data_IF_349606821743
#
_entry.id   IF_349606821743
#
_cell.length_a   1.000
_cell.length_b   1.000
_cell.length_c   1.000
_cell.angle_alpha   90.00
_cell.angle_beta   90.00
_cell.angle_gamma   90.00
#
_symmetry.space_group_name_H-M   'P 1'
#
loop_
_entity.id
_entity.type
_entity.pdbx_description
1 polymer ?
#
# COMPACT_ATOMS: atom_id res chain seq x y z
N UNK A 1 19.43 27.06 18.08
CA UNK A 1 18.72 26.18 17.47
C UNK A 1 17.64 25.30 17.84
N UNK A 2 16.35 25.77 18.04
CA UNK A 2 15.09 25.23 17.93
C UNK A 2 14.21 25.57 16.94
N UNK A 3 13.09 24.51 16.72
CA UNK A 3 12.30 24.53 15.82
C UNK A 3 11.32 25.24 16.71
N UNK A 4 10.64 26.51 15.33
CA UNK A 4 10.04 27.56 16.19
C UNK A 4 8.54 27.44 15.59
N UNK A 5 8.39 26.19 15.27
CA UNK A 5 6.72 25.63 14.78
C UNK A 5 6.38 24.75 15.87
N UNK A 6 4.96 24.57 16.70
CA UNK A 6 5.27 23.30 17.39
C UNK A 6 3.98 21.72 16.07
N UNK A 7 4.96 21.05 15.91
CA UNK A 7 4.28 19.71 15.29
C UNK A 7 3.09 19.70 15.92
N UNK A 8 2.15 19.15 14.59
CA UNK A 8 0.41 19.77 14.54
C UNK A 8 0.50 18.23 14.53
N UNK A 9 1.44 17.15 15.85
CA UNK A 9 1.18 16.01 16.26
C UNK A 9 -0.13 15.13 15.32
N UNK A 10 0.29 14.23 14.40
CA UNK A 10 -0.37 13.16 14.15
C UNK A 10 -0.53 12.43 15.69
N UNK A 11 -1.96 12.57 15.77
CA UNK A 11 -2.76 11.29 17.04
C UNK A 11 -1.25 10.27 17.11
N UNK A 12 -1.05 9.86 18.78
CA UNK A 12 0.20 8.39 18.56
C UNK A 12 -0.27 7.04 17.93
N UNK A 13 0.78 6.75 17.21
CA UNK A 13 0.47 5.64 16.91
C UNK A 13 -0.53 4.90 17.06
N UNK A 14 -0.87 4.65 18.47
CA UNK A 14 -1.49 3.63 19.31
C UNK A 14 -2.70 4.03 18.95
N UNK A 15 -2.92 5.42 19.28
CA UNK A 15 -4.57 6.37 18.82
C UNK A 15 -4.92 5.62 17.57
N UNK A 16 -4.12 6.07 16.45
CA UNK A 16 -4.65 5.55 15.01
C UNK A 16 -4.56 4.20 14.97
N UNK A 17 -4.04 3.24 15.61
CA UNK A 17 -4.18 1.77 15.70
C UNK A 17 -5.59 1.48 16.51
N UNK A 18 -6.09 2.17 17.50
CA UNK A 18 -7.01 1.84 17.88
C UNK A 18 -8.51 2.34 17.28
N UNK A 19 -8.47 3.40 16.56
CA UNK A 19 -9.31 4.11 16.10
C UNK A 19 -9.40 2.98 14.73
N UNK A 20 -8.45 2.38 13.87
CA UNK A 20 -8.28 1.31 13.00
C UNK A 20 -9.16 0.53 13.42
N UNK A 21 -8.74 -0.14 14.47
CA UNK A 21 -9.57 -1.88 15.36
C UNK A 21 -10.65 -1.74 15.69
N UNK A 22 -11.58 -0.09 15.89
CA UNK A 22 -12.53 -0.12 16.18
C UNK A 22 -13.52 0.03 14.54
N UNK A 23 -12.77 0.70 14.04
CA UNK A 23 -13.26 0.83 12.68
C UNK A 23 -13.72 -0.65 12.00
N UNK A 24 -12.58 -1.03 11.69
CA UNK A 24 -12.10 -3.04 11.49
C UNK A 24 -13.89 -3.27 12.61
N UNK A 25 -13.84 -3.30 13.53
CA UNK A 25 -14.98 -4.29 14.30
C UNK A 25 -16.11 -3.68 13.79
N UNK A 26 -16.23 -2.48 13.51
CA UNK A 26 -17.91 -1.78 12.87
C UNK A 26 -17.89 -2.34 11.71
N UNK A 27 -17.11 -2.73 10.94
CA UNK A 27 -17.25 -3.27 9.37
C UNK A 27 -17.41 -4.52 9.44
N UNK A 28 -16.57 -5.62 10.46
CA UNK A 28 -17.26 -6.84 10.26
C UNK A 28 -18.59 -6.98 10.93
N UNK A 29 -18.69 -6.47 11.85
CA UNK A 29 -20.01 -7.12 12.81
C UNK A 29 -21.38 -6.24 12.05
N UNK A 30 -21.40 -5.54 11.70
CA UNK A 30 -22.38 -4.42 11.17
C UNK A 30 -22.28 -4.22 9.75
N UNK A 31 -21.34 -3.27 9.11
CA UNK A 31 -21.62 -3.41 7.51
C UNK A 31 -21.44 -4.59 6.94
N UNK A 32 -20.62 -5.31 6.93
CA UNK A 32 -20.50 -6.63 6.01
C UNK A 32 -21.86 -7.28 5.97
N UNK A 33 -22.06 -7.92 7.53
CA UNK A 33 -23.42 -8.83 7.43
C UNK A 33 -24.91 -8.01 7.03
N UNK A 34 -24.97 -6.82 6.82
CA UNK A 34 -26.13 -5.72 6.37
C UNK A 34 -25.82 -5.93 4.57
N UNK A 35 -24.76 -6.11 4.37
CA UNK A 35 -24.50 -5.78 3.09
C UNK A 35 -25.05 -7.19 2.04
N UNK A 36 -24.60 -8.32 2.69
CA UNK A 36 -24.36 -9.12 1.98
C UNK A 36 -25.98 -9.81 1.84
N UNK A 37 -26.90 -9.81 2.45
CA UNK A 37 -27.84 -10.14 2.06
C UNK A 37 -28.63 -9.35 0.84
N UNK A 38 -28.61 -8.20 0.43
CA UNK A 38 -28.65 -7.33 -0.17
C UNK A 38 -27.89 -7.16 -1.77
N UNK A 39 -26.80 -8.06 -1.73
CA UNK A 39 -26.22 -8.59 -2.84
C UNK A 39 -25.60 -9.58 -2.43
N UNK A 40 -26.83 -10.51 -3.41
CA UNK A 40 -26.59 -12.10 -3.46
C UNK A 40 -25.50 -12.55 -4.24
N UNK A 41 -25.11 -11.82 -5.28
CA UNK A 41 -23.57 -12.01 -5.80
C UNK A 41 -22.25 -12.22 -5.11
N UNK A 42 -22.36 -10.92 -4.50
CA UNK A 42 -21.10 -11.30 -3.12
C UNK A 42 -21.31 -12.20 -2.16
N UNK A 43 -22.36 -12.54 -2.10
CA UNK A 43 -22.77 -13.83 -0.88
C UNK A 43 -22.01 -15.18 -1.51
N UNK A 44 -22.93 -15.19 -3.21
CA UNK A 44 -22.27 -16.79 -3.52
C UNK A 44 -20.48 -16.54 -3.82
N UNK A 45 -19.96 -15.55 -3.77
CA UNK A 45 -19.06 -15.36 -4.08
C UNK A 45 -18.05 -15.69 -2.75
N UNK A 46 -18.51 -15.07 -1.36
CA UNK A 46 -17.94 -15.70 -0.20
C UNK A 46 -18.74 -17.33 -0.35
N UNK A 47 -19.50 -18.07 -0.52
CA UNK A 47 -19.77 -19.01 -0.39
C UNK A 47 -18.83 -19.84 -1.17
N UNK A 48 -18.68 -19.55 -2.45
CA UNK A 48 -17.76 -20.14 -3.49
C UNK A 48 -16.47 -20.31 -3.06
N UNK A 49 -15.77 -19.70 -2.28
CA UNK A 49 -14.41 -19.30 -1.73
C UNK A 49 -14.19 -20.93 -2.14
N UNK A 50 -12.88 -21.14 -2.43
CA UNK A 50 -12.53 -22.65 -2.39
C UNK A 50 -10.22 -22.40 -2.34
N UNK A 51 -9.94 -23.68 -1.47
CA UNK A 51 -9.21 -23.81 -1.20
C UNK A 51 -8.02 -24.60 -2.06
N UNK A 52 -7.53 -24.22 -2.62
CA UNK A 52 -6.13 -25.07 -3.96
C UNK A 52 -5.16 -25.33 -3.27
N UNK A 53 -4.90 -26.61 -3.45
CA UNK A 53 -3.50 -27.09 -2.74
C UNK A 53 -2.86 -27.80 -3.74
N UNK A 54 -1.38 -27.22 -4.04
CA UNK A 54 -0.75 -27.79 -5.22
C UNK A 54 -1.04 -28.01 -6.60
N UNK A 55 -1.75 -26.77 -7.27
CA UNK A 55 -1.63 -27.04 -8.39
C UNK A 55 -1.15 -27.59 -9.27
N UNK A 56 -1.41 -28.10 -10.26
CA UNK A 56 -0.65 -28.88 -11.41
C UNK A 56 -0.40 -27.72 -12.57
N UNK A 57 0.65 -27.44 -13.07
CA UNK A 57 0.78 -26.89 -14.79
C UNK A 57 -0.12 -27.46 -15.81
N UNK A 58 -1.14 -26.47 -16.06
CA UNK A 58 -1.89 -26.77 -16.94
C UNK A 58 -0.85 -27.03 -18.49
N UNK A 59 -1.03 -28.58 -19.03
CA UNK A 59 -0.28 -29.21 -19.94
C UNK A 59 -1.62 -28.80 -21.43
N UNK A 60 -1.32 -27.90 -21.93
CA UNK A 60 -2.72 -27.58 -23.33
C UNK A 60 -1.71 -28.59 -24.12
N UNK A 61 -2.20 -30.25 -24.20
CA UNK A 61 -2.36 -30.64 -25.05
C UNK A 61 -3.18 -30.22 -26.51
N UNK A 62 -2.78 -30.12 -27.65
CA UNK A 62 -3.55 -30.46 -28.91
C UNK A 62 -4.25 -31.68 -28.99
N UNK A 63 -5.58 -31.17 -28.63
CA UNK A 63 -6.39 -32.25 -28.85
C UNK A 63 -6.92 -33.73 -27.59
N UNK A 64 -7.87 -33.26 -27.10
CA UNK A 64 -9.35 -34.16 -26.37
C UNK A 64 -10.24 -33.32 -25.81
N UNK A 65 -11.01 -33.27 -26.41
CA UNK A 65 -12.67 -32.51 -25.53
C UNK A 65 -12.94 -33.99 -24.92
N UNK A 66 -12.58 -33.96 -23.37
CA UNK A 66 -13.61 -34.50 -22.46
C UNK A 66 -13.84 -33.92 -21.22
N UNK A 67 -15.09 -33.29 -20.95
CA UNK A 67 -16.35 -32.80 -20.09
C UNK A 67 -16.09 -32.41 -19.18
N UNK A 68 -15.94 -30.97 -18.73
CA UNK A 68 -17.15 -30.20 -18.29
C UNK A 68 -16.81 -28.60 -17.92
N UNK A 69 -17.15 -28.10 -19.29
CA UNK A 69 -17.21 -26.58 -18.67
C UNK A 69 -16.74 -26.16 -17.83
N UNK A 70 -16.19 -24.51 -18.27
CA UNK A 70 -16.46 -23.47 -19.19
C UNK A 70 -16.53 -23.82 -20.58
N UNK A 71 -17.69 -22.54 -20.99
CA UNK A 71 -17.29 -22.39 -22.46
C UNK A 71 -15.92 -22.06 -23.55
N UNK A 72 -15.82 -22.11 -24.31
CA UNK A 72 -15.27 -22.34 -25.55
C UNK A 72 -14.39 -21.21 -25.65
N UNK A 73 -13.58 -21.19 -24.87
CA UNK A 73 -12.51 -19.76 -24.81
C UNK A 73 -11.37 -20.11 -25.72
N UNK A 74 -11.01 -20.17 -26.97
CA UNK A 74 -9.84 -20.52 -27.63
C UNK A 74 -8.47 -19.09 -27.15
N UNK A 75 -7.68 -19.59 -26.63
CA UNK A 75 -7.00 -18.63 -26.07
C UNK A 75 -6.27 -18.62 -27.46
N UNK A 76 -6.22 -17.53 -28.54
CA UNK A 76 -5.92 -17.38 -29.57
C UNK A 76 -4.27 -16.62 -29.32
N UNK A 77 -4.31 -16.30 -28.32
CA UNK A 77 -2.88 -15.28 -28.15
C UNK A 77 -2.06 -16.09 -27.52
N UNK A 78 -1.00 -16.41 -28.18
CA UNK A 78 0.36 -17.07 -27.37
C UNK A 78 1.39 -16.00 -27.01
N UNK A 79 0.90 -14.78 -26.84
CA UNK A 79 1.15 -13.80 -26.47
C UNK A 79 2.22 -13.62 -25.08
N UNK A 80 2.75 -13.51 -24.20
CA UNK A 80 3.56 -13.30 -22.79
C UNK A 80 2.61 -12.03 -22.10
N UNK A 81 2.00 -11.86 -21.25
CA UNK A 81 1.65 -10.92 -20.23
C UNK A 81 2.17 -9.87 -20.91
N UNK A 82 1.53 -8.93 -20.83
CA UNK A 82 2.13 -7.26 -20.44
C UNK A 82 2.54 -7.06 -18.66
N UNK A 83 3.66 -7.01 -18.67
CA UNK A 83 3.64 -6.40 -16.90
C UNK A 83 3.69 -5.14 -16.87
N UNK A 84 3.23 -4.38 -15.94
CA UNK A 84 3.37 -3.36 -15.36
C UNK A 84 3.82 -2.84 -13.54
N UNK A 85 3.90 -1.86 -13.78
CA UNK A 85 4.71 -1.21 -12.33
C UNK A 85 3.28 -0.10 -12.32
N UNK A 86 2.70 -0.38 -10.76
CA UNK A 86 1.82 1.70 -10.58
C UNK A 86 2.37 1.77 -8.96
N UNK A 87 2.43 3.27 -9.22
CA UNK A 87 2.88 3.16 -7.49
C UNK A 87 1.29 3.90 -6.81
N UNK A 88 0.37 2.74 -6.68
CA UNK A 88 -0.39 2.88 -6.35
C UNK A 88 -1.06 1.12 -5.20
N UNK A 89 -2.06 1.19 -4.42
CA UNK A 89 -2.52 0.65 -3.83
C UNK A 89 -3.44 -0.74 -5.09
N UNK A 90 -3.69 -1.62 -4.25
CA UNK A 90 -3.80 -3.28 -4.59
C UNK A 90 -5.20 -2.99 -5.44
N UNK A 91 -6.28 -2.18 -4.90
CA UNK A 91 -7.72 -2.14 -5.54
C UNK A 91 -7.77 -0.68 -6.54
N UNK A 92 -7.08 0.18 -5.99
CA UNK A 92 -6.09 1.46 -7.11
C UNK A 92 -6.13 0.75 -8.39
N UNK A 93 -5.34 -0.11 -7.77
CA UNK A 93 -4.96 -0.73 -9.50
C UNK A 93 -5.78 -1.34 -10.42
N UNK A 94 -6.72 -2.15 -9.39
CA UNK A 94 -7.89 -3.49 -9.87
C UNK A 94 -8.80 -2.32 -10.73
N UNK A 95 -9.02 -1.25 -9.87
CA UNK A 95 -10.23 -0.87 -10.48
C UNK A 95 -9.86 0.30 -11.94
N UNK A 96 -8.77 0.38 -12.29
CA UNK A 96 -8.15 1.00 -13.61
C UNK A 96 -8.00 0.10 -14.15
N UNK A 97 -7.74 -1.66 -14.12
CA UNK A 97 -7.80 -2.53 -15.45
C UNK A 97 -9.28 -2.64 -15.94
N UNK A 98 -10.13 -2.34 -15.07
CA UNK A 98 -11.96 -2.35 -15.06
C UNK A 98 -12.31 -1.30 -16.45
N UNK A 99 -11.53 -0.37 -16.46
CA UNK A 99 -11.60 0.51 -17.65
C UNK A 99 -10.54 0.46 -18.92
N UNK A 100 -9.32 -0.06 -19.11
CA UNK A 100 -9.33 -0.31 -19.69
C UNK A 100 -8.70 -0.64 -21.27
N UNK A 101 -10.11 -1.41 -21.51
CA UNK A 101 -10.24 -1.92 -22.59
C UNK A 101 -10.86 -1.27 -24.00
N UNK A 102 -9.86 -0.36 -24.20
CA UNK A 102 -9.14 0.22 -25.40
C UNK A 102 -9.79 0.87 -26.77
N UNK A 103 -11.12 1.05 -25.72
CA UNK A 103 -12.24 1.88 -26.55
C UNK A 103 -12.88 2.60 -26.12
N UNK A 104 -12.57 4.13 -26.48
CA UNK A 104 -13.10 5.56 -25.75
C UNK A 104 -14.61 5.19 -25.82
N UNK A 105 -15.21 6.15 -24.81
CA UNK A 105 -16.51 5.68 -24.30
C UNK A 105 -17.51 4.40 -23.48
N UNK A 106 -16.09 3.65 -23.66
CA UNK A 106 -16.76 2.19 -23.11
C UNK A 106 -17.07 2.41 -21.36
N UNK A 107 -18.12 2.41 -20.88
CA UNK A 107 -18.20 2.52 -19.24
C UNK A 107 -17.07 1.17 -18.55
N UNK A 108 -16.50 1.58 -17.38
CA UNK A 108 -15.71 0.39 -17.03
C UNK A 108 -16.45 -1.04 -16.88
N UNK A 109 -15.80 -1.89 -16.69
CA UNK A 109 -16.77 -3.32 -15.89
C UNK A 109 -16.38 -3.60 -14.73
N UNK A 110 -17.47 -2.82 -14.32
CA UNK A 110 -17.44 -2.96 -12.65
C UNK A 110 -18.35 -4.23 -12.38
N UNK A 111 -18.55 -4.64 -13.33
CA UNK A 111 -18.89 -6.02 -12.54
C UNK A 111 -18.31 -7.29 -12.78
N UNK A 112 -16.59 -6.97 -13.69
CA UNK A 112 -15.16 -7.91 -13.62
C UNK A 112 -15.94 -9.32 -14.38
N UNK A 113 -17.24 -9.20 -15.74
CA UNK A 113 -17.70 -9.98 -16.34
C UNK A 113 -16.59 -10.54 -17.58
N UNK A 114 -15.94 -9.74 -18.11
CA UNK A 114 -15.16 -9.28 -19.40
C UNK A 114 -13.71 -9.45 -19.02
N UNK A 115 -13.20 -8.41 -17.93
CA UNK A 115 -11.97 -8.07 -17.55
C UNK A 115 -11.26 -9.10 -17.08
N UNK A 116 -12.00 -10.03 -16.63
CA UNK A 116 -11.38 -11.08 -15.55
C UNK A 116 -10.49 -10.76 -14.35
N UNK A 117 -10.29 -9.34 -14.04
CA UNK A 117 -9.22 -9.09 -12.77
C UNK A 117 -9.33 -9.91 -11.47
N UNK A 118 -7.90 -10.30 -11.11
CA UNK A 118 -8.12 -10.72 -9.97
C UNK A 118 -7.05 -10.13 -9.08
N UNK A 119 -6.64 -10.12 -7.69
CA UNK A 119 -5.83 -9.03 -6.86
C UNK A 119 -5.42 -10.56 -6.11
N UNK A 120 -3.93 -10.60 -5.84
CA UNK A 120 -3.10 -10.80 -5.00
C UNK A 120 -3.63 -10.59 -3.39
N UNK A 121 -4.47 -10.93 -2.34
CA UNK A 121 -4.27 -11.09 -1.13
C UNK A 121 -2.91 -11.46 -0.65
N UNK A 122 -1.92 -10.43 -0.13
CA UNK A 122 -0.60 -11.22 0.70
C UNK A 122 -0.86 -12.00 2.24
N UNK A 123 -1.72 -12.51 1.99
CA UNK A 123 -2.45 -13.24 2.79
C UNK A 123 -1.74 -14.08 4.33
N UNK A 124 -1.96 -13.52 5.92
CA UNK A 124 -1.47 -14.17 6.82
C UNK A 124 -1.31 -15.91 6.70
N UNK A 125 -0.33 -16.37 6.96
CA UNK A 125 -0.99 -18.05 6.52
C UNK A 125 -1.15 -18.80 7.79
N UNK A 126 -1.19 -18.04 8.77
CA UNK A 126 -1.87 -18.49 10.56
C UNK A 126 -3.49 -17.94 10.89
N UNK A 127 -3.68 -16.41 10.73
CA UNK A 127 -5.46 -15.89 10.61
C UNK A 127 -5.93 -15.48 9.68
N UNK A 128 -7.17 -15.23 9.36
CA UNK A 128 -7.91 -14.91 8.50
C UNK A 128 -7.65 -13.42 8.41
N UNK A 129 -7.79 -12.37 7.30
CA UNK A 129 -7.38 -10.83 7.46
C UNK A 129 -6.51 -10.76 8.64
N UNK A 130 -5.18 -11.24 9.17
CA UNK A 130 -4.05 -11.11 9.70
C UNK A 130 -4.70 -9.94 10.97
N UNK A 131 -3.62 -9.18 10.81
CA UNK A 131 -4.09 -8.11 12.13
C UNK A 131 -5.74 -7.39 12.14
N UNK A 132 -6.83 -7.48 11.31
CA UNK A 132 -7.72 -6.91 10.85
C UNK A 132 -8.65 -5.94 12.30
N UNK A 133 -8.88 -7.01 12.70
CA UNK A 133 -9.46 -6.32 14.16
C UNK A 133 -8.90 -6.10 14.92
N UNK A 134 -7.58 -5.62 15.44
CA UNK A 134 -6.36 -5.40 15.78
C UNK A 134 -6.00 -3.90 15.42
N UNK A 135 -6.68 -3.60 14.17
CA UNK A 135 -6.01 -2.47 13.34
C UNK A 135 -4.61 -2.22 13.19
N UNK A 136 -4.43 -3.60 12.45
CA UNK A 136 -2.98 -3.23 11.20
C UNK A 136 -3.29 -2.57 10.51
N UNK A 137 -2.37 -2.50 9.32
CA UNK A 137 -2.37 -1.86 8.27
C UNK A 137 -1.65 -2.10 7.46
N UNK A 138 -1.33 -3.51 7.33
CA UNK A 138 -0.61 -4.21 5.86
C UNK A 138 -2.11 -4.21 5.03
N UNK A 139 -1.44 -4.72 3.94
CA UNK A 139 -2.40 -5.15 2.33
C UNK A 139 -3.21 -5.62 3.11
N UNK A 140 -3.36 -6.90 3.52
CA UNK A 140 -4.39 -7.98 3.66
C UNK A 140 -5.35 -7.29 5.03
N UNK A 141 -4.96 -6.02 5.43
CA UNK A 141 -5.81 -5.45 6.53
C UNK A 141 -6.80 -4.51 5.88
N UNK A 142 -6.34 -3.60 4.76
CA UNK A 142 -6.50 -2.94 3.62
C UNK A 142 -7.89 -3.55 3.05
N UNK A 143 -7.77 -4.55 2.66
CA UNK A 143 -8.40 -5.42 1.62
C UNK A 143 -9.76 -5.78 2.30
N UNK A 144 -9.59 -6.30 3.58
CA UNK A 144 -10.37 -6.50 4.42
C UNK A 144 -11.32 -5.54 5.29
N UNK A 145 -10.55 -4.67 4.98
CA UNK A 145 -11.40 -2.85 5.45
C UNK A 145 -12.20 -2.74 3.94
N UNK A 146 -12.17 -2.82 2.89
CA UNK A 146 -12.86 -2.12 1.14
C UNK A 146 -13.56 -3.55 1.25
N UNK A 147 -13.31 -4.97 1.47
CA UNK A 147 -14.23 -5.52 0.46
C UNK A 147 -14.67 -6.43 1.21
N UNK A 148 -15.75 -6.96 0.62
CA UNK A 148 -16.55 -8.23 1.21
C UNK A 148 -15.40 -10.12 1.50
N UNK A 149 -14.49 -9.69 1.57
CA UNK A 149 -13.40 -10.48 1.35
C UNK A 149 -13.12 -11.45 2.58
N UNK A 150 -13.09 -10.91 3.61
CA UNK A 150 -12.68 -11.49 4.77
C UNK A 150 -13.65 -12.75 5.40
N UNK A 151 -15.45 -12.46 5.41
CA UNK A 151 -15.92 -13.92 5.17
C UNK A 151 -15.41 -15.05 4.99
N UNK A 152 -15.07 -14.97 3.38
CA UNK A 152 -14.46 -15.77 2.23
C UNK A 152 -13.38 -16.75 3.16
N UNK A 153 -12.55 -15.99 4.16
CA UNK A 153 -11.48 -16.79 4.14
C UNK A 153 -11.82 -17.26 5.77
N UNK A 154 -12.07 -18.93 5.53
CA UNK A 154 -12.53 -19.62 6.88
C UNK A 154 -11.70 -20.13 7.01
N UNK A 155 -11.62 -20.19 8.64
CA UNK A 155 -10.94 -20.61 9.62
C UNK A 155 -10.41 -22.29 9.28
N UNK A 156 -10.99 -23.50 8.56
CA UNK A 156 -10.73 -24.22 8.00
C UNK A 156 -9.67 -24.03 6.68
N UNK A 157 -9.50 -23.27 6.08
CA UNK A 157 -8.52 -23.30 5.51
C UNK A 157 -7.14 -22.35 5.91
N UNK A 158 -6.97 -21.81 6.79
CA UNK A 158 -5.95 -21.30 7.97
C UNK A 158 -5.44 -22.42 8.22
N UNK A 159 -3.84 -22.06 8.19
CA UNK A 159 -2.41 -22.80 8.30
C UNK A 159 -2.38 -22.91 6.91
N UNK A 160 -2.65 -21.68 5.89
CA UNK A 160 -2.54 -21.92 4.49
C UNK A 160 -1.07 -22.85 4.22
N UNK A 161 -1.81 -24.08 3.17
CA UNK A 161 -0.99 -25.24 2.48
C UNK A 161 -0.08 -23.79 1.95
N UNK A 162 1.81 -24.74 2.19
CA UNK A 162 2.70 -23.47 1.63
C UNK A 162 3.07 -23.63 0.04
N UNK A 163 2.49 -24.00 -0.44
CA UNK A 163 2.48 -24.50 -2.22
C UNK A 163 0.72 -24.73 -2.24
N UNK A 164 0.30 -23.67 -1.56
CA UNK A 164 -1.55 -23.51 -2.14
C UNK A 164 -2.74 -21.76 -1.58
N UNK A 165 -3.40 -21.80 -2.34
CA UNK A 165 -4.14 -20.55 -2.37
C UNK A 165 -5.71 -20.51 -2.11
N UNK A 166 -6.18 -19.84 -1.56
CA UNK A 166 -7.48 -19.67 -1.58
C UNK A 166 -8.14 -18.92 -2.83
N UNK A 167 -8.94 -19.45 -3.44
CA UNK A 167 -9.38 -18.35 -4.60
C UNK A 167 -10.77 -18.30 -4.31
N UNK A 168 -11.05 -16.89 -4.44
CA UNK A 168 -12.43 -16.27 -4.20
C UNK A 168 -13.10 -15.20 -4.80
N UNK A 169 -14.51 -15.92 -5.65
CA UNK A 169 -14.53 -15.17 -7.27
C UNK A 169 -15.74 -13.80 -6.45
N UNK A 170 -16.05 -12.93 -7.20
CA UNK A 170 -16.91 -11.96 -7.09
C UNK A 170 -16.79 -11.09 -5.65
N UNK A 171 -15.86 -10.58 -5.33
CA UNK A 171 -15.41 -10.07 -4.07
C UNK A 171 -16.00 -8.45 -4.50
N UNK A 172 -16.80 -8.37 -3.27
CA UNK A 172 -17.27 -6.53 -3.80
C UNK A 172 -16.35 -5.57 -3.02
N UNK A 173 -16.12 -4.99 -3.58
CA UNK A 173 -15.56 -3.67 -3.28
C UNK A 173 -16.42 -2.30 -2.87
N UNK A 174 -16.77 -1.67 -1.75
CA UNK A 174 -17.77 -0.88 -1.28
C UNK A 174 -16.84 0.35 -0.52
N UNK A 175 -15.81 0.37 -0.83
CA UNK A 175 -15.07 1.56 -0.24
C UNK A 175 -13.63 1.72 -0.88
N UNK A 176 -13.31 2.94 -1.38
CA UNK A 176 -12.22 3.61 -2.11
C UNK A 176 -11.09 4.09 -0.83
N UNK A 177 -10.05 4.18 -1.44
CA UNK A 177 -8.63 4.49 -0.55
C UNK A 177 -8.82 5.03 0.82
N UNK A 178 -8.12 4.88 1.73
CA UNK A 178 -8.41 5.09 3.03
C UNK A 178 -10.10 6.21 3.71
N UNK A 179 -10.88 5.90 2.73
CA UNK A 179 -12.32 6.78 2.60
C UNK A 179 -13.16 5.97 3.81
N UNK A 180 -13.88 7.14 4.75
CA UNK A 180 -14.69 6.50 5.80
C UNK A 180 -16.10 5.90 5.30
N UNK A 181 -16.12 6.42 4.20
CA UNK A 181 -17.88 6.47 3.02
C UNK A 181 -17.45 5.25 2.62
N UNK A 182 -18.79 4.67 2.64
CA UNK A 182 -19.26 3.62 1.85
C UNK A 182 -19.88 3.63 0.70
N UNK A 183 -19.20 3.09 -0.97
CA UNK A 183 -19.78 3.60 -2.04
C UNK A 183 -21.08 3.22 -2.17
N UNK A 184 -21.45 4.46 -2.91
CA UNK A 184 -23.30 4.02 -3.23
C UNK A 184 -23.21 2.94 -4.37
N UNK A 185 -24.53 2.55 -4.07
CA UNK A 185 -24.72 0.84 -4.98
C UNK A 185 -24.50 0.53 -6.41
N UNK A 186 -24.48 2.01 -7.05
CA UNK A 186 -24.05 2.05 -8.57
C UNK A 186 -22.39 1.97 -8.43
N UNK A 187 -21.56 2.58 -7.84
CA UNK A 187 -19.49 2.96 -8.08
C UNK A 187 -19.47 1.89 -7.31
N UNK A 188 -20.20 0.44 -6.73
CA UNK A 188 -19.61 -0.59 -6.26
C UNK A 188 -18.86 -1.66 -7.47
N UNK A 189 -18.35 -1.99 -7.35
CA UNK A 189 -17.48 -3.17 -8.16
C UNK A 189 -16.74 -4.56 -7.52
N UNK A 190 -16.32 -5.37 -8.32
CA UNK A 190 -16.36 -6.51 -7.99
C UNK A 190 -14.91 -6.87 -8.52
N UNK A 191 -14.38 -7.65 -7.74
CA UNK A 191 -12.90 -8.12 -8.21
C UNK A 191 -12.64 -9.70 -7.52
N UNK A 192 -11.90 -10.53 -8.16
CA UNK A 192 -11.81 -11.66 -7.63
C UNK A 192 -10.62 -12.05 -7.24
N UNK A 193 -9.76 -12.86 -6.22
CA UNK A 193 -9.03 -12.53 -5.33
C UNK A 193 -8.72 -13.91 -5.09
N UNK A 194 -7.12 -13.89 -5.06
CA UNK A 194 -6.11 -15.17 -4.47
C UNK A 194 -5.61 -14.66 -3.39
N UNK A 195 -5.82 -15.25 -2.41
CA UNK A 195 -5.03 -15.24 -1.28
C UNK A 195 -3.98 -16.10 -0.84
N UNK A 196 -2.67 -15.82 -0.94
CA UNK A 196 -1.65 -17.16 -0.41
C UNK A 196 -0.88 -16.63 0.43
N UNK A 197 -0.14 -17.11 1.21
CA UNK A 197 0.72 -16.44 2.03
C UNK A 197 2.37 -16.63 1.85
N UNK A 198 3.26 -16.08 1.78
CA UNK A 198 4.62 -15.62 1.41
C UNK A 198 5.61 -15.92 3.18
N UNK A 199 6.52 -15.84 2.57
CA UNK A 199 7.57 -16.81 4.03
C UNK A 199 7.71 -15.68 4.98
N UNK A 200 7.53 -15.97 6.04
CA UNK A 200 7.94 -15.25 7.08
C UNK A 200 9.77 -14.87 7.81
N UNK A 201 9.24 -14.03 7.99
CA UNK A 201 11.28 -13.78 8.41
C UNK A 201 11.99 -14.65 8.10
N UNK A 202 12.52 -15.01 6.70
CA UNK A 202 13.68 -15.70 6.09
C UNK A 202 14.39 -14.79 6.88
N UNK A 203 15.87 -15.64 6.57
CA UNK A 203 17.58 -15.56 6.95
C UNK A 203 17.66 -15.07 5.67
N UNK A 204 18.22 -13.10 5.93
CA UNK A 204 18.72 -12.41 4.97
C UNK A 204 20.24 -11.78 5.56
N UNK A 205 20.46 -11.55 4.60
CA UNK A 205 21.63 -10.82 4.61
C UNK A 205 21.73 -9.76 3.55
N UNK A 206 22.49 -8.78 4.04
CA UNK A 206 22.79 -7.28 3.77
C UNK A 206 23.95 -7.51 2.23
N UNK A 207 23.76 -7.04 0.78
CA UNK A 207 25.35 -7.04 0.58
C UNK A 207 25.33 -4.91 -0.07
N UNK A 208 26.62 -5.19 0.72
CA UNK A 208 27.08 -3.85 1.39
C UNK A 208 27.49 -2.79 -0.16
N UNK A 209 27.49 -3.67 -1.44
CA UNK A 209 27.89 -2.83 -2.58
C UNK A 209 26.64 -2.52 -3.47
N UNK A 210 25.66 -2.91 -3.14
CA UNK A 210 24.19 -3.13 -3.67
C UNK A 210 23.23 -2.15 -3.44
N UNK A 211 23.53 -2.31 -1.59
CA UNK A 211 22.87 -1.80 -0.81
C UNK A 211 21.53 -3.23 -0.40
N UNK A 212 21.10 -4.02 -1.40
CA UNK A 212 20.14 -4.96 -1.21
C UNK A 212 20.54 -5.90 -0.36
N UNK A 213 19.18 -6.92 0.35
CA UNK A 213 19.42 -7.84 0.87
C UNK A 213 19.17 -9.15 -0.16
N UNK A 214 19.37 -9.98 0.63
CA UNK A 214 19.34 -11.64 -0.58
C UNK A 214 18.88 -12.42 0.66
N UNK A 215 18.36 -13.79 0.35
CA UNK A 215 17.93 -14.94 1.21
C UNK A 215 19.36 -15.58 1.21
N UNK A 216 19.85 -15.91 2.68
CA UNK A 216 20.65 -17.02 2.81
C UNK A 216 20.61 -18.45 2.03
N UNK A 217 19.30 -18.67 2.47
CA UNK A 217 19.08 -20.28 1.94
C UNK A 217 18.71 -20.31 0.02
N UNK A 218 19.47 -21.24 -0.49
CA UNK A 218 18.87 -21.15 -1.84
C UNK A 218 17.20 -21.53 -1.73
N UNK A 219 17.37 -22.86 -0.96
CA UNK A 219 15.88 -22.78 -0.34
C UNK A 219 14.45 -22.09 -0.31
N UNK A 220 14.64 -21.14 0.14
CA UNK A 220 14.50 -19.90 -0.28
C UNK A 220 13.15 -19.15 -1.29
N UNK A 221 14.73 -18.83 -2.02
CA UNK A 221 14.38 -18.49 -3.05
C UNK A 221 13.80 -19.73 -3.96
N UNK A 222 13.73 -20.99 -3.92
CA UNK A 222 12.98 -21.66 -4.63
C UNK A 222 11.36 -22.16 -4.49
N UNK A 223 11.70 -21.74 -2.98
CA UNK A 223 10.04 -21.33 -2.73
C UNK A 223 9.06 -20.62 -2.97
N UNK A 224 9.61 -19.12 -2.71
CA UNK A 224 8.96 -17.92 -2.99
C UNK A 224 8.68 -18.21 -4.69
N UNK A 225 9.61 -18.90 -5.37
CA UNK A 225 9.32 -19.25 -6.79
C UNK A 225 7.81 -19.77 -7.33
N UNK A 226 8.36 -21.23 -6.49
CA UNK A 226 6.90 -22.24 -6.64
C UNK A 226 5.61 -21.33 -5.88
N UNK A 227 5.90 -20.80 -4.96
CA UNK A 227 4.47 -19.89 -4.59
C UNK A 227 4.04 -19.05 -5.74
N UNK A 228 4.93 -18.43 -6.47
CA UNK A 228 4.41 -17.57 -7.13
C UNK A 228 3.69 -18.33 -8.50
N UNK A 229 4.28 -19.31 -8.99
CA UNK A 229 3.66 -19.67 -10.08
C UNK A 229 2.43 -20.52 -9.46
N UNK A 230 2.23 -21.13 -8.42
CA UNK A 230 0.73 -22.03 -7.13
C UNK A 230 -0.11 -20.65 -8.11
N UNK A 231 -0.26 -19.00 -7.49
CA UNK A 231 -0.72 -17.76 -7.66
C UNK A 231 -1.13 -17.90 -9.27
N UNK A 232 -0.19 -18.10 -10.27
CA UNK A 232 -0.33 -17.89 -12.07
C UNK A 232 -0.77 -19.02 -12.28
N UNK A 233 -0.62 -20.55 -11.88
CA UNK A 233 -1.43 -21.66 -11.60
C UNK A 233 -2.73 -21.64 -11.99
N UNK A 234 -3.53 -20.58 -10.55
CA UNK A 234 -4.83 -20.64 -9.91
C UNK A 234 -5.38 -19.13 -11.19
N UNK A 235 -4.83 -18.76 -11.28
CA UNK A 235 -5.44 -17.47 -12.32
C UNK A 235 -5.49 -18.35 -13.83
N UNK A 236 -4.81 -19.14 -14.25
CA UNK A 236 -4.98 -19.77 -15.45
C UNK A 236 -6.37 -20.42 -15.31
N UNK A 237 -6.79 -21.47 -14.45
CA UNK A 237 -7.34 -22.08 -13.86
C UNK A 237 -8.53 -21.61 -13.73
N UNK A 238 -8.82 -20.64 -13.23
CA UNK A 238 -9.73 -19.77 -13.40
C UNK A 238 -10.02 -19.22 -14.11
N UNK A 239 -9.82 -18.89 -15.59
CA UNK A 239 -9.76 -18.05 -16.28
C UNK A 239 -9.76 -16.67 -16.30
N UNK A 240 -8.55 -15.85 -15.11
CA UNK A 240 -8.14 -14.71 -14.78
C UNK A 240 -6.88 -14.37 -15.97
N UNK A 241 -7.60 -13.25 -16.48
CA UNK A 241 -7.07 -12.23 -17.61
C UNK A 241 -6.08 -11.27 -17.23
N UNK A 242 -6.50 -10.51 -16.18
CA UNK A 242 -5.54 -9.72 -15.41
C UNK A 242 -5.33 -9.66 -13.85
N UNK A 243 -3.90 -9.52 -13.32
CA UNK A 243 -3.87 -9.71 -12.25
C UNK A 243 -3.59 -8.71 -11.61
N UNK A 244 -3.33 -8.40 -10.07
CA UNK A 244 -2.54 -7.11 -9.76
C UNK A 244 -1.97 -8.03 -8.60
N UNK A 245 -0.69 -8.14 -8.72
CA UNK A 245 0.28 -8.31 -7.49
C UNK A 245 1.25 -6.97 -6.74
N UNK A 246 2.09 -7.32 -6.15
CA UNK A 246 2.49 -6.28 -5.44
C UNK A 246 3.95 -7.32 -5.10
N UNK A 247 4.77 -6.20 -4.07
CA UNK A 247 5.79 -6.61 -3.48
C UNK A 247 5.47 -7.51 -1.81
N UNK A 248 5.60 -8.96 -2.68
CA UNK A 248 4.20 -9.55 -1.60
C UNK A 248 5.84 -9.72 -0.41
N UNK A 249 5.36 -10.01 0.63
CA UNK A 249 6.27 -10.62 1.78
C UNK A 249 6.97 -9.20 2.08
N UNK A 250 7.32 -8.31 1.56
CA UNK A 250 8.53 -7.19 1.41
C UNK A 250 8.05 -6.51 2.72
N UNK A 251 6.84 -6.24 3.82
CA UNK A 251 6.53 -5.92 4.69
C UNK A 251 7.01 -6.55 6.30
N UNK A 252 5.97 -6.10 6.42
CA UNK A 252 6.07 -7.14 7.98
C UNK A 252 6.48 -8.41 7.79
N UNK A 253 6.78 -9.57 6.98
CA UNK A 253 7.78 -10.67 6.67
C UNK A 253 8.78 -10.61 5.98
N UNK A 254 9.29 -9.61 5.91
CA UNK A 254 10.73 -9.12 5.91
C UNK A 254 11.62 -10.12 4.83
N UNK A 255 10.68 -10.32 3.56
CA UNK A 255 11.13 -10.83 2.12
C UNK A 255 11.88 -9.57 1.66
N UNK A 256 13.50 -9.44 0.95
CA UNK A 256 13.96 -8.83 0.39
C UNK A 256 13.16 -8.54 -1.00
N UNK A 257 13.25 -6.77 -0.73
CA UNK A 257 12.52 -6.48 -2.38
C UNK A 257 12.96 -6.98 -3.71
N UNK A 258 14.90 -6.99 -3.68
CA UNK A 258 15.21 -7.35 -4.69
C UNK A 258 14.82 -9.16 -5.23
N UNK A 259 15.00 -9.90 -3.93
CA UNK A 259 14.64 -11.39 -4.30
C UNK A 259 13.31 -11.20 -4.92
N UNK A 260 12.27 -10.73 -4.33
CA UNK A 260 10.93 -10.81 -4.91
C UNK A 260 10.82 -10.69 -6.17
N UNK A 261 11.23 -9.48 -6.91
CA UNK A 261 11.09 -9.15 -7.83
C UNK A 261 11.74 -9.99 -8.79
N UNK A 262 13.36 -9.99 -8.27
CA UNK A 262 13.50 -11.57 -9.31
C UNK A 262 13.19 -12.57 -9.60
N UNK A 263 12.51 -13.14 -8.99
CA UNK A 263 11.65 -14.14 -8.37
C UNK A 263 10.41 -14.23 -9.28
N UNK A 264 9.83 -12.88 -9.19
CA UNK A 264 8.46 -12.32 -10.27
C UNK A 264 9.40 -12.64 -11.40
N UNK A 265 9.71 -11.77 -11.71
CA UNK A 265 10.46 -12.03 -13.52
C UNK A 265 11.22 -13.41 -13.88
N UNK A 266 11.63 -14.23 -12.83
CA UNK A 266 12.14 -15.41 -13.48
C UNK A 266 11.33 -15.95 -13.52
N UNK A 267 9.33 -15.71 -13.00
CA UNK A 267 8.31 -16.54 -12.85
C UNK A 267 7.63 -16.48 -14.18
N UNK A 268 7.70 -15.12 -14.16
CA UNK A 268 6.73 -13.76 -16.00
C UNK A 268 7.60 -14.43 -17.32
N UNK A 269 8.40 -13.93 -17.27
CA UNK A 269 9.27 -13.88 -18.07
C UNK A 269 10.38 -14.98 -18.30
N UNK A 270 9.47 -15.66 -19.68
CA UNK A 270 10.54 -16.66 -20.46
C UNK A 270 11.98 -16.18 -21.11
N UNK A 271 12.67 -17.00 -20.61
CA UNK A 271 14.45 -16.65 -21.36
C UNK A 271 14.05 -17.52 -22.32
N UNK A 272 13.82 -16.87 -23.53
CA UNK A 272 14.20 -17.12 -24.62
C UNK A 272 16.08 -18.22 -25.51
N UNK A 273 16.90 -17.91 -24.55
CA UNK A 273 18.20 -17.67 -24.75
C UNK A 273 18.45 -19.20 -24.51
N UNK A 274 17.95 -19.99 -24.12
CA UNK A 274 18.97 -21.69 -23.78
C UNK A 274 18.56 -22.47 -25.15
N UNK A 275 19.49 -22.42 -25.62
CA UNK A 275 20.27 -23.81 -26.50
C UNK A 275 21.10 -24.36 -25.73
N UNK A 276 20.09 -24.97 -24.73
CA UNK A 276 20.15 -25.63 -23.36
C UNK A 276 19.24 -26.95 -23.07
N UNK A 277 19.28 -28.32 -23.57
CA UNK A 277 18.53 -29.38 -23.31
C UNK A 277 18.36 -29.18 -21.68
N UNK A 278 17.26 -28.50 -21.19
CA UNK A 278 16.75 -29.16 -20.10
C UNK A 278 15.59 -29.48 -20.11
N UNK A 279 15.23 -30.83 -19.73
CA UNK A 279 13.85 -31.52 -20.18
C UNK A 279 12.72 -31.16 -19.05
N UNK A 280 12.64 -30.25 -18.67
CA UNK A 280 11.05 -29.60 -17.98
C UNK A 280 10.13 -28.84 -18.69
N UNK A 281 9.00 -29.46 -18.38
CA UNK A 281 7.70 -28.50 -19.06
C UNK A 281 7.94 -27.22 -18.55
N UNK A 282 8.30 -26.21 -19.58
CA UNK A 282 8.44 -24.83 -19.90
C UNK A 282 6.67 -24.56 -19.45
N UNK A 283 6.68 -23.86 -18.19
CA UNK A 283 5.27 -23.42 -17.81
C UNK A 283 5.18 -22.09 -19.00
N UNK A 284 4.12 -21.83 -19.19
CA UNK A 284 3.53 -20.77 -19.99
C UNK A 284 2.47 -20.14 -19.27
N UNK A 285 1.86 -18.99 -19.06
CA UNK A 285 0.74 -18.52 -18.49
C UNK A 285 -0.04 -17.82 -19.59
N UNK A 286 -0.68 -18.59 -20.55
CA UNK A 286 -1.82 -18.82 -21.45
C UNK A 286 -2.79 -18.38 -20.78
N UNK A 287 -3.37 -17.18 -21.89
CA UNK A 287 -5.01 -16.84 -20.82
C UNK A 287 -4.73 -15.79 -19.73
N UNK A 288 -3.00 -15.33 -19.24
CA UNK A 288 -3.12 -14.06 -18.79
C UNK A 288 -2.70 -13.13 -19.58
N UNK A 289 -3.74 -12.11 -19.32
CA UNK A 289 -2.98 -11.13 -20.91
C UNK A 289 -2.15 -9.39 -20.31
N UNK A 290 -2.58 -9.24 -19.07
CA UNK A 290 -1.59 -8.57 -18.08
C UNK A 290 -1.81 -8.50 -16.59
N UNK A 291 -0.41 -8.29 -16.36
CA UNK A 291 0.19 -8.40 -14.66
C UNK A 291 0.55 -6.74 -14.13
N UNK A 292 0.19 -6.92 -13.50
CA UNK A 292 0.20 -5.32 -12.65
C UNK A 292 0.68 -5.35 -11.36
N UNK A 293 2.36 -4.95 -10.97
CA UNK A 293 3.13 -4.58 -9.84
C UNK A 293 2.22 -3.33 -9.05
N UNK A 294 1.21 -3.69 -8.09
CA UNK A 294 0.71 -2.42 -7.78
C UNK A 294 1.58 -2.01 -6.00
N UNK A 295 2.12 -1.39 -6.14
CA UNK A 295 3.21 -0.96 -4.86
C UNK A 295 2.85 0.35 -4.57
N UNK A 296 2.29 0.38 -3.46
CA UNK A 296 2.32 1.97 -2.62
C UNK A 296 2.84 2.50 -1.99
N UNK A 297 4.48 1.70 -1.58
CA UNK A 297 5.38 2.74 -0.84
C UNK A 297 6.07 2.95 -2.43
N UNK A 298 6.75 4.32 -2.62
CA UNK A 298 7.49 4.93 -3.76
C UNK A 298 9.06 4.39 -4.12
N UNK A 299 9.72 4.38 -2.95
CA UNK A 299 11.07 3.94 -2.74
C UNK A 299 10.65 2.43 -2.84
N UNK A 300 10.22 1.53 -2.26
CA UNK A 300 9.86 0.08 -2.57
C UNK A 300 9.85 0.20 -3.84
N UNK A 301 8.53 0.77 -5.04
CA UNK A 301 8.68 0.72 -5.95
C UNK A 301 9.69 0.78 -7.05
N UNK A 302 10.65 1.77 -6.96
CA UNK A 302 11.59 1.83 -7.25
C UNK A 302 13.01 1.22 -6.95
N UNK A 303 12.94 0.65 -6.05
CA UNK A 303 13.70 -0.28 -5.71
C UNK A 303 13.01 -1.91 -6.27
N UNK A 304 11.80 -2.23 -6.64
CA UNK A 304 11.42 -3.49 -7.31
C UNK A 304 11.92 -3.00 -8.36
N UNK A 305 11.17 -2.03 -9.07
CA UNK A 305 11.47 -1.60 -10.79
C UNK A 305 12.87 -1.76 -10.72
N UNK A 306 13.86 -1.55 -10.16
CA UNK A 306 15.28 -1.74 -10.31
C UNK A 306 15.76 -3.22 -10.49
N UNK A 307 15.44 -3.88 -9.50
CA UNK A 307 15.67 -5.33 -9.19
C UNK A 307 15.17 -6.16 -10.30
N UNK A 308 13.92 -5.65 -10.85
CA UNK A 308 12.97 -6.56 -11.89
C UNK A 308 13.48 -6.11 -13.00
N UNK A 309 14.30 -5.04 -13.63
CA UNK A 309 15.08 -4.64 -14.55
C UNK A 309 14.17 -4.60 -15.90
N UNK A 310 14.74 -5.18 -17.23
CA UNK A 310 13.99 -5.60 -18.33
C UNK A 310 12.80 -6.27 -18.35
N UNK A 311 11.42 -5.57 -19.12
CA UNK A 311 10.41 -6.23 -19.25
C UNK A 311 9.39 -5.77 -18.50
N UNK A 312 9.18 -4.66 -17.31
CA UNK A 312 8.30 -4.22 -16.64
C UNK A 312 8.34 -2.75 -17.35
N UNK A 313 7.06 -2.29 -17.85
CA UNK A 313 6.98 -1.12 -17.90
C UNK A 313 6.49 -0.05 -16.63
N UNK A 314 6.55 1.01 -16.13
CA UNK A 314 6.06 1.71 -14.97
C UNK A 314 4.65 2.93 -15.92
N UNK A 315 3.82 2.38 -15.09
CA UNK A 315 2.87 3.43 -15.29
C UNK A 315 3.29 4.85 -15.41
N UNK A 316 3.72 5.98 -16.38
CA UNK A 316 3.49 7.64 -16.24
C UNK A 316 2.93 7.82 -15.53
N UNK A 317 2.71 8.68 -13.93
CA UNK A 317 2.36 9.48 -13.33
C UNK A 317 1.20 9.94 -14.05
N UNK A 318 -0.30 10.17 -13.51
CA UNK A 318 -1.12 11.36 -14.23
C UNK A 318 -0.37 12.24 -13.80
N UNK A 319 -0.21 13.43 -14.82
CA UNK A 319 -0.12 14.48 -15.09
C UNK A 319 -1.47 15.42 -14.21
N UNK A 320 -2.54 14.87 -14.08
CA UNK A 320 -4.00 14.96 -13.30
C UNK A 320 -3.80 14.69 -11.81
N UNK A 321 -2.81 14.25 -11.36
CA UNK A 321 -2.55 14.45 -10.02
C UNK A 321 -1.42 14.92 -9.50
N UNK A 322 -1.08 15.33 -10.12
CA UNK A 322 -0.20 17.16 -9.53
C UNK A 322 -1.45 17.99 -9.33
N UNK A 323 -2.19 17.44 -8.08
CA UNK A 323 -1.73 18.17 -6.87
C UNK A 323 -0.68 18.02 -6.16
N UNK A 324 0.51 19.35 -6.99
CA UNK A 324 1.40 19.33 -6.50
C UNK A 324 0.98 19.18 -4.52
N UNK A 325 1.89 18.20 -4.39
CA UNK A 325 2.43 18.78 -2.82
C UNK A 325 3.18 20.23 -2.96
N UNK A 326 2.01 21.48 -3.35
CA UNK A 326 2.31 22.68 -3.01
C UNK A 326 2.04 22.66 -1.89
N UNK A 327 3.50 23.23 -1.22
CA UNK A 327 3.72 23.83 0.45
C UNK A 327 2.99 25.02 0.36
N UNK A 328 1.35 25.01 -0.28
CA UNK A 328 0.49 25.84 0.22
C UNK A 328 -0.84 25.35 0.83
N UNK A 329 -1.14 25.03 1.68
CA UNK A 329 -1.41 26.09 3.06
C UNK A 329 -1.55 25.56 3.82
N UNK A 330 -0.32 25.22 4.52
CA UNK A 330 -0.17 25.31 6.14
C UNK A 330 -0.81 26.60 6.63
N UNK A 331 -0.39 27.79 6.14
CA UNK A 331 -0.72 28.79 6.71
C UNK A 331 -2.12 28.81 7.17
N UNK A 332 -2.89 29.15 6.07
CA UNK A 332 -4.37 29.61 5.79
C UNK A 332 -5.09 28.35 6.81
N UNK A 333 -4.56 27.12 6.78
CA UNK A 333 -5.19 26.42 7.46
C UNK A 333 -4.65 26.00 8.94
N UNK A 334 -3.81 26.81 9.01
CA UNK A 334 -3.31 26.90 10.81
C UNK A 334 -4.16 28.02 10.97
N UNK A 335 -4.59 28.94 10.50
CA UNK A 335 -5.46 30.28 11.00
C UNK A 335 -6.59 30.21 10.91
N UNK A 336 -7.11 29.40 9.87
CA UNK A 336 -8.23 29.04 10.00
C UNK A 336 -8.81 27.69 11.35
N UNK A 337 -8.09 26.83 11.70
CA UNK A 337 -8.07 26.24 12.87
C UNK A 337 -7.78 27.18 14.02
N UNK A 338 -7.06 27.96 14.54
CA UNK A 338 -6.78 29.14 15.55
C UNK A 338 -7.98 30.26 15.41
N UNK A 339 -8.67 30.29 14.26
CA UNK A 339 -9.83 31.23 14.61
C UNK A 339 -11.23 30.27 15.16
N UNK A 340 -11.16 28.95 14.20
CA UNK A 340 -12.39 27.98 15.05
C UNK A 340 -12.45 27.83 16.47
N UNK A 341 -10.62 27.79 17.35
CA UNK A 341 -10.33 27.40 18.38
C UNK A 341 -10.60 28.71 19.32
N UNK A 342 -10.38 29.84 18.49
CA UNK A 342 -10.68 31.32 19.57
C UNK A 342 -11.99 31.39 19.68
N UNK A 343 -13.31 31.05 18.23
CA UNK A 343 -14.55 30.80 18.72
C UNK A 343 -15.10 29.82 19.63
N UNK A 344 -14.46 28.77 19.69
CA UNK A 344 -14.87 27.32 20.78
C UNK A 344 -14.92 28.07 21.98
N UNK A 345 -13.41 28.53 22.55
CA UNK A 345 -13.01 28.92 23.73
C UNK A 345 -13.79 30.27 24.59
N UNK A 346 -14.04 30.94 23.24
CA UNK A 346 -14.84 32.14 23.43
C UNK A 346 -16.56 31.50 23.87
N UNK A 347 -17.02 31.02 23.66
CA UNK A 347 -18.24 30.10 23.80
C UNK A 347 -18.06 29.41 25.12
N UNK A 348 -17.39 28.78 25.52
CA UNK A 348 -16.73 28.17 26.67
C UNK A 348 -16.97 28.98 27.85
N UNK A 349 -16.28 30.27 27.51
CA UNK A 349 -16.07 31.19 28.88
C UNK A 349 -17.18 31.74 29.12
N UNK A 350 -18.04 32.20 28.06
CA UNK A 350 -19.67 32.92 27.73
C UNK A 350 -20.54 31.93 28.90
N UNK A 351 -20.10 30.37 28.67
CA UNK A 351 -21.07 29.61 29.42
C UNK A 351 -20.47 29.01 30.79
N UNK A 352 -19.67 29.80 31.09
CA UNK A 352 -18.95 29.27 32.49
C UNK A 352 -19.28 29.89 33.67
N UNK A 353 -20.04 29.93 34.67
CA UNK A 353 -20.03 30.76 35.84
C UNK A 353 -19.48 30.44 36.99
N UNK A 354 -18.01 29.90 36.38
CA UNK A 354 -17.10 29.47 37.53
C UNK A 354 -15.82 30.96 37.47
N UNK A 355 -15.84 31.88 38.67
CA UNK A 355 -14.58 33.26 38.35
C UNK A 355 -13.64 32.33 37.87
N UNK A 356 -12.95 31.54 38.69
CA UNK A 356 -11.59 30.98 38.46
C UNK A 356 -10.72 30.64 37.51
N UNK A 357 -12.34 29.31 36.95
CA UNK A 357 -12.24 28.99 35.20
C UNK A 357 -11.99 29.52 34.32
N UNK A 358 -12.83 30.91 34.48
CA UNK A 358 -13.01 31.81 33.41
C UNK A 358 -11.86 32.24 33.61
N UNK A 359 -11.50 32.80 34.53
CA UNK A 359 -9.97 33.85 34.57
C UNK A 359 -8.72 32.59 33.95
N UNK A 360 -8.98 31.69 33.80
CA UNK A 360 -7.63 30.83 33.53
C UNK A 360 -8.31 30.58 31.86
N UNK A 361 -9.37 30.40 31.29
CA UNK A 361 -9.67 30.66 30.10
C UNK A 361 -9.49 32.07 29.30
N UNK A 362 -10.12 33.14 30.09
CA UNK A 362 -9.22 34.17 29.70
C UNK A 362 -8.18 34.40 29.22
N UNK A 363 -6.91 33.93 29.99
CA UNK A 363 -5.29 33.72 29.84
C UNK A 363 -5.19 32.94 28.31
N UNK A 364 -5.88 32.35 28.25
CA UNK A 364 -5.46 30.76 27.30
C UNK A 364 -6.61 31.76 25.81
N UNK A 365 -7.13 32.62 26.00
CA UNK A 365 -7.77 33.13 24.64
C UNK A 365 -7.13 34.21 24.12
N UNK A 366 -6.20 35.13 25.17
CA UNK A 366 -5.46 35.54 25.17
C UNK A 366 -4.00 35.48 24.35
N UNK A 367 -3.59 34.43 25.13
CA UNK A 367 -2.66 33.98 23.82
C UNK A 367 -2.55 33.07 22.55
N UNK A 368 -3.81 32.71 21.75
CA UNK A 368 -4.34 32.21 21.16
C UNK A 368 -4.59 33.60 19.80
N UNK A 369 -5.27 34.36 20.57
CA UNK A 369 -5.50 36.39 19.79
C UNK A 369 -4.25 36.97 19.79
N UNK A 370 -3.34 36.59 20.12
CA UNK A 370 -1.91 37.27 19.92
C UNK A 370 -1.41 36.39 19.04
N UNK A 371 -1.26 34.53 18.99
CA UNK A 371 -0.85 33.81 17.95
C UNK A 371 -1.22 33.98 16.32
N UNK A 372 -2.71 34.32 16.42
CA UNK A 372 -3.01 34.62 15.10
C UNK A 372 -2.83 35.97 14.77
N UNK A 373 -2.87 37.21 15.40
CA UNK A 373 -1.92 38.37 15.01
C UNK A 373 -0.65 38.50 14.32
N UNK A 374 0.21 37.10 14.96
CA UNK A 374 1.79 37.27 14.20
C UNK A 374 1.86 36.83 13.30
N UNK A 375 0.98 35.92 13.13
CA UNK A 375 0.99 35.10 11.67
C UNK A 375 0.06 35.95 10.65
N UNK A 376 -0.57 37.40 11.17
CA UNK A 376 -1.13 38.38 9.97
C UNK A 376 -0.36 39.21 9.41
N UNK A 377 1.29 39.10 9.66
CA UNK A 377 1.98 40.73 9.98
C UNK A 377 3.49 40.22 9.03
N UNK A 378 3.48 38.30 8.75
CA UNK A 378 4.41 38.04 7.90
C UNK A 378 4.64 38.47 6.60
N UNK A 379 4.00 39.24 6.21
CA UNK A 379 3.95 40.30 3.86
C UNK A 379 4.76 41.49 4.40
N UNK A 380 5.81 41.28 3.67
CA UNK A 380 6.42 42.61 3.08
C UNK A 380 6.74 43.75 3.78
N UNK A 381 8.48 43.65 4.10
CA UNK A 381 9.16 44.85 4.66
C UNK A 381 10.93 44.21 4.98
N UNK A 382 11.49 44.03 3.10
CA UNK A 382 13.19 44.45 3.63
C UNK A 382 13.18 45.93 3.67
N UNK A 383 14.07 46.39 4.65
CA UNK A 383 15.16 47.37 4.82
C UNK A 383 16.26 46.82 5.72
N UNK A 384 17.71 46.88 4.95
CA UNK A 384 18.66 47.36 5.53
C UNK A 384 18.87 47.87 6.73
N UNK A 385 19.40 47.64 7.89
CA UNK A 385 20.49 48.87 8.41
C UNK A 385 21.07 48.17 9.42
N UNK A 386 22.14 48.84 8.92
CA UNK A 386 23.25 48.46 10.19
C UNK A 386 23.24 48.82 11.70
N UNK A 387 23.77 48.15 12.32
CA UNK A 387 24.50 48.69 13.93
C UNK A 387 25.59 48.08 14.62
N UNK A 388 26.28 48.72 14.65
CA UNK A 388 27.44 48.50 15.27
C UNK A 388 27.13 48.55 16.90
N UNK A 389 27.90 47.88 17.84
CA UNK A 389 27.81 48.08 19.30
C UNK A 389 29.29 47.29 19.73
N UNK A 390 30.45 48.05 19.44
CA UNK A 390 31.27 48.98 20.43
C UNK A 390 31.57 47.91 21.81
N UNK A 391 32.26 47.23 21.94
CA UNK A 391 32.90 46.49 23.34
C UNK A 391 33.61 47.05 23.93
N UNK A 392 33.21 47.86 25.16
CA UNK A 392 33.85 48.17 26.43
C UNK A 392 34.85 47.60 26.61
N UNK A 393 35.83 48.34 26.58
CA UNK A 393 37.24 48.18 27.63
C UNK A 393 37.30 48.25 29.25
N UNK A 394 37.76 46.85 29.33
CA UNK A 394 38.13 46.98 31.23
C UNK A 394 39.36 46.33 30.83
N UNK A 395 40.53 47.18 31.31
CA UNK A 395 42.19 46.82 31.55
C UNK A 395 41.90 46.49 33.07
N UNK A 396 42.35 45.10 33.28
CA UNK A 396 43.44 45.08 34.42
C UNK A 396 44.65 44.42 34.16
N UNK A 397 46.17 44.96 34.45
CA UNK A 397 47.03 44.59 34.07
C UNK A 397 47.21 43.99 34.73
N UNK A 398 48.47 42.61 34.82
CA UNK A 398 50.10 42.58 35.35
C UNK A 398 50.13 41.02 35.59
N UNK A 399 51.57 40.72 35.28
CA UNK A 399 53.00 40.00 35.72
C UNK A 399 52.86 39.61 34.74
N UNK A 400 54.18 39.87 34.10
CA UNK A 400 55.54 39.15 33.74
C UNK A 400 56.08 37.51 33.44
N UNK A 401 57.11 37.85 32.56
CA UNK A 401 58.07 37.07 32.22
C UNK A 401 58.03 35.56 32.29
N UNK A 402 58.40 34.86 30.63
CA UNK A 402 59.98 34.59 30.74
C UNK A 402 59.29 33.37 29.25
N UNK A 403 59.92 33.52 28.35
CA UNK A 403 61.04 33.01 27.61
C UNK A 403 61.49 31.75 27.48
N UNK A 404 61.78 31.45 25.35
CA UNK A 404 62.23 30.37 25.58
C UNK A 404 61.15 29.05 24.56
N UNK A 405 61.30 28.66 23.24
CA UNK A 405 62.39 28.86 22.46
C UNK A 405 62.40 27.74 21.30
N UNK A 406 62.42 28.02 19.98
CA UNK A 406 62.73 27.41 19.30
C UNK A 406 62.97 26.03 18.93
N UNK A 407 61.89 25.36 18.38
CA UNK A 407 62.63 24.48 17.01
C UNK A 407 63.63 23.78 17.46
N UNK A 408 63.30 22.43 17.03
CA UNK A 408 64.25 21.65 15.96
C UNK A 408 63.91 20.11 15.91
N UNK A 409 63.68 19.28 14.91
CA UNK A 409 63.60 18.11 14.47
C UNK A 409 62.67 16.88 14.48
#
# INVERSE_FOLDING_TARGET
MGRTQPSVGQPPAAFRKAARAKKAKVTLNQLIPSLLPTHPRARRGVDGAELIIEPKPITITQGSVASSNPPNQTYSNNSPPRIRLQVADTLTAAHSLLGRDSVPDRPADLSNKEARVAILNMASPLTPGGGFVNGASSQEESLCMRTTLLPSLKDEYYRLPELGAVYTPDVLVFRDDDSDEVLEKKDRWFVDCISAAMLRNPETERDEASGFSYYVHEKDRQLILEKMKVVLRVCQMKGVKKIVLGAWGCGAYGNPVAEVAKAWRKALVLRTDTKGKKKGTKETWEGIEEVVFAIKDSGMADAFEEAFGKGIERDEPDETSDEEEEELDVGERNKAELQARIGELKQRIDATSNPQLKQGLDAILAGLISQLALDSTGEGGGSDEDDSEQIDEEEEDDEDEDDEGGSRI
#
